data_IF_030477621470
#
_entry.id   IF_030477621470
#
_cell.length_a   1.000
_cell.length_b   1.000
_cell.length_c   1.000
_cell.angle_alpha   90.00
_cell.angle_beta   90.00
_cell.angle_gamma   90.00
#
_symmetry.space_group_name_H-M   'P 1'
#
loop_
_entity.id
_entity.type
_entity.pdbx_description
1 polymer ?
#
# COMPACT_ATOMS: atom_id res chain seq x y z
N UNK A 1 0.52 -10.41 21.53
CA UNK A 1 0.55 -11.55 20.64
C UNK A 1 1.29 -11.36 19.58
N UNK A 2 2.61 -11.82 18.94
CA UNK A 2 3.16 -11.56 17.65
C UNK A 2 2.34 -12.68 16.83
N UNK A 3 1.35 -12.24 16.15
CA UNK A 3 0.68 -12.61 15.25
C UNK A 3 1.95 -13.02 13.91
N UNK A 4 2.33 -14.26 14.17
CA UNK A 4 3.34 -15.02 13.32
C UNK A 4 2.76 -15.44 11.79
N UNK A 5 1.89 -16.07 12.08
CA UNK A 5 0.99 -16.44 11.07
C UNK A 5 -0.78 -15.67 10.64
N UNK A 6 -1.27 -14.48 10.61
CA UNK A 6 -2.34 -14.14 10.57
C UNK A 6 -3.58 -15.25 10.11
N UNK A 7 -3.85 -15.82 8.85
CA UNK A 7 -4.64 -16.88 9.02
C UNK A 7 -4.57 -18.25 9.72
N UNK A 8 -3.86 -18.42 9.82
CA UNK A 8 -3.57 -19.53 11.35
C UNK A 8 -4.13 -19.43 12.34
N UNK A 9 -4.32 -17.70 12.45
CA UNK A 9 -4.86 -16.86 13.98
C UNK A 9 -6.31 -16.96 13.44
N UNK A 10 -6.71 -16.94 12.42
CA UNK A 10 -8.19 -16.32 11.75
C UNK A 10 -8.84 -18.13 12.10
N UNK A 11 -8.18 -19.36 11.89
CA UNK A 11 -8.81 -20.14 11.98
C UNK A 11 -8.65 -20.79 13.71
N UNK A 12 -8.32 -20.13 14.33
CA UNK A 12 -7.85 -20.77 15.77
C UNK A 12 -9.14 -19.19 16.60
N UNK A 13 -10.02 -18.92 15.52
CA UNK A 13 -10.91 -17.42 16.60
C UNK A 13 -11.85 -18.41 16.99
N UNK A 14 -12.21 -17.53 18.47
CA UNK A 14 -13.90 -18.30 18.93
C UNK A 14 -14.73 -18.00 18.34
N UNK A 15 -15.55 -18.85 18.02
CA UNK A 15 -16.81 -19.04 17.55
C UNK A 15 -17.84 -17.90 17.45
N UNK A 16 -17.71 -16.86 18.68
CA UNK A 16 -18.43 -16.24 19.61
C UNK A 16 -17.69 -14.89 19.49
N UNK A 17 -16.91 -14.53 17.99
CA UNK A 17 -16.21 -13.42 17.81
C UNK A 17 -16.54 -12.65 16.43
N UNK A 18 -17.00 -11.50 16.85
CA UNK A 18 -17.89 -10.57 16.12
C UNK A 18 -17.45 -9.65 15.80
N UNK A 19 -16.68 -9.06 16.50
CA UNK A 19 -15.58 -7.87 16.44
C UNK A 19 -14.16 -7.78 16.34
N UNK A 20 -13.66 -7.21 15.40
CA UNK A 20 -12.40 -7.10 14.44
C UNK A 20 -11.78 -5.47 14.39
N UNK A 21 -10.81 -5.42 15.49
CA UNK A 21 -10.53 -4.38 15.82
C UNK A 21 -8.80 -4.83 15.20
N UNK A 22 -8.08 -3.76 14.15
CA UNK A 22 -6.90 -3.54 13.21
C UNK A 22 -6.70 -2.43 13.62
N UNK A 23 -5.35 -2.59 14.20
CA UNK A 23 -4.80 -0.94 14.01
C UNK A 23 -3.17 -1.14 14.35
N UNK A 24 -2.78 0.08 13.98
CA UNK A 24 -1.11 -0.12 13.73
C UNK A 24 -0.79 0.82 12.74
N UNK A 25 0.52 1.22 12.72
CA UNK A 25 1.18 2.39 11.87
C UNK A 25 1.06 1.95 10.61
N UNK A 26 1.00 0.51 10.22
CA UNK A 26 0.94 0.38 9.02
C UNK A 26 0.16 0.05 8.15
N UNK A 27 -0.63 1.44 7.66
CA UNK A 27 -1.93 1.46 6.68
C UNK A 27 -1.88 0.42 5.96
N UNK A 28 -1.02 -0.06 5.33
CA UNK A 28 -1.27 -0.98 4.08
C UNK A 28 -1.44 -2.32 4.59
N UNK A 29 -0.85 -2.70 5.73
CA UNK A 29 -0.89 -4.18 6.67
C UNK A 29 -2.23 -3.84 7.17
N UNK A 30 -2.80 -2.63 7.49
CA UNK A 30 -4.24 -2.86 8.51
C UNK A 30 -5.25 -2.59 7.22
N UNK A 31 -4.92 -2.27 6.10
CA UNK A 31 -6.40 -2.67 4.41
C UNK A 31 -6.01 -4.21 3.95
N UNK A 32 -4.83 -4.74 4.11
CA UNK A 32 -4.69 -6.19 3.80
C UNK A 32 -5.28 -6.87 4.56
N UNK A 33 -5.35 -6.92 6.21
CA UNK A 33 -5.81 -7.73 7.31
C UNK A 33 -7.26 -7.73 7.02
N UNK A 34 -7.89 -6.51 7.17
CA UNK A 34 -9.54 -5.95 6.91
C UNK A 34 -9.89 -6.85 5.86
N UNK A 35 -9.06 -6.73 4.25
CA UNK A 35 -9.95 -7.77 3.28
C UNK A 35 -9.93 -9.61 3.44
N UNK A 36 -8.29 -10.02 4.12
CA UNK A 36 -8.47 -11.07 4.58
C UNK A 36 -9.70 -11.43 5.33
N UNK A 37 -9.85 -10.80 6.48
CA UNK A 37 -11.10 -11.10 7.21
C UNK A 37 -12.44 -11.07 6.28
N UNK A 38 -12.78 -9.95 5.47
CA UNK A 38 -13.90 -9.88 5.15
C UNK A 38 -13.78 -11.16 3.98
N UNK A 39 -12.87 -11.67 3.35
CA UNK A 39 -12.95 -13.22 2.75
C UNK A 39 -13.04 -14.19 3.52
N UNK A 40 -12.61 -14.25 4.41
CA UNK A 40 -12.60 -15.60 6.01
C UNK A 40 -13.59 -15.66 6.14
N UNK A 41 -14.80 -14.45 6.51
CA UNK A 41 -15.78 -14.51 6.68
C UNK A 41 -16.80 -14.89 5.28
N UNK A 42 -16.92 -14.62 4.07
CA UNK A 42 -17.72 -14.80 3.55
C UNK A 42 -17.16 -16.21 2.74
N UNK A 43 -16.23 -16.91 3.18
CA UNK A 43 -15.87 -18.36 3.18
C UNK A 43 -16.83 -18.85 4.06
N UNK A 44 -17.57 -18.67 5.20
CA UNK A 44 -17.45 -19.36 6.09
C UNK A 44 -19.20 -19.23 5.88
N UNK A 45 -19.47 -18.09 5.73
CA UNK A 45 -20.82 -17.78 5.02
C UNK A 45 -21.07 -16.70 3.59
N UNK A 46 -21.24 -17.58 2.70
CA UNK A 46 -21.03 -16.76 1.70
C UNK A 46 -22.43 -15.41 1.08
N UNK A 47 -23.71 -15.64 2.10
CA UNK A 47 -24.41 -14.91 1.34
C UNK A 47 -24.19 -13.29 2.32
N UNK A 48 -22.94 -13.28 3.66
CA UNK A 48 -22.71 -11.64 3.95
C UNK A 48 -22.53 -11.20 2.86
N UNK A 49 -23.62 -9.49 3.19
CA UNK A 49 -23.15 -8.67 3.11
C UNK A 49 -22.28 -7.74 3.36
N UNK A 50 -21.51 -6.96 2.91
CA UNK A 50 -20.79 -6.24 3.63
C UNK A 50 -20.80 -4.58 3.61
N UNK A 51 -21.05 -4.15 4.35
CA UNK A 51 -21.13 -2.22 4.27
C UNK A 51 -20.70 -1.67 4.57
N UNK A 52 -19.85 -0.70 4.06
CA UNK A 52 -18.97 0.10 4.53
C UNK A 52 -19.72 1.39 5.14
N UNK A 53 -19.06 1.80 6.19
CA UNK A 53 -19.38 2.93 6.95
C UNK A 53 -19.11 4.49 7.05
N UNK A 54 -19.53 5.30 6.86
CA UNK A 54 -18.87 6.77 6.96
C UNK A 54 -18.87 7.19 7.89
N UNK A 55 -20.06 7.18 8.92
CA UNK A 55 -20.43 7.19 10.11
C UNK A 55 -20.36 5.91 10.66
N UNK A 56 -19.65 6.00 12.51
CA UNK A 56 -20.51 4.85 13.05
C UNK A 56 -21.76 5.11 13.41
N UNK A 57 -22.63 4.74 12.47
CA UNK A 57 -24.27 4.73 13.02
C UNK A 57 -24.53 3.37 12.40
N UNK A 58 -24.60 2.47 13.45
CA UNK A 58 -25.34 1.26 13.04
C UNK A 58 -26.83 1.46 12.63
N UNK A 59 -27.36 0.82 11.74
CA UNK A 59 -29.09 0.81 11.58
C UNK A 59 -29.78 -0.57 12.24
N UNK A 60 -30.31 0.63 13.67
CA UNK A 60 -31.07 -0.17 14.64
C UNK A 60 -31.98 -1.27 14.40
N UNK A 61 -32.48 -2.04 13.14
CA UNK A 61 -32.67 -2.76 12.33
C UNK A 61 -32.52 -3.47 11.39
N UNK A 62 -32.08 -4.56 11.65
CA UNK A 62 -32.03 -5.77 10.88
C UNK A 62 -33.31 -5.99 9.98
N UNK A 63 -33.78 -4.84 9.13
CA UNK A 63 -34.76 -4.77 8.20
C UNK A 63 -35.13 -6.32 7.68
N UNK A 64 -35.64 -7.31 8.19
CA UNK A 64 -36.01 -8.69 7.40
C UNK A 64 -36.70 -7.78 6.01
N UNK A 65 -35.49 -8.11 4.76
CA UNK A 65 -36.40 -8.01 3.67
C UNK A 65 -37.31 -8.72 3.50
N UNK A 66 -38.53 -7.99 2.96
CA UNK A 66 -39.95 -9.22 2.51
C UNK A 66 -39.74 -10.34 2.01
N UNK A 67 -38.78 -10.59 1.68
CA UNK A 67 -38.51 -11.45 0.89
C UNK A 67 -36.87 -12.44 1.43
N UNK A 68 -36.89 -12.44 2.78
CA UNK A 68 -35.98 -13.14 3.57
C UNK A 68 -36.63 -13.84 4.98
N UNK A 69 -36.14 -14.78 4.99
CA UNK A 69 -36.85 -15.85 6.16
C UNK A 69 -35.91 -15.83 6.98
N UNK A 70 -35.03 -15.05 7.24
CA UNK A 70 -33.66 -14.86 8.27
C UNK A 70 -33.41 -13.89 8.05
N UNK A 71 -32.87 -12.72 9.10
CA UNK A 71 -31.92 -11.37 9.33
C UNK A 71 -30.62 -12.17 8.54
N UNK A 72 -30.24 -11.45 7.09
CA UNK A 72 -29.43 -11.75 6.74
C UNK A 72 -28.06 -10.44 7.37
N UNK A 73 -27.07 -11.39 7.64
CA UNK A 73 -25.96 -11.24 9.05
C UNK A 73 -25.11 -10.44 7.69
N UNK A 74 -24.94 -8.81 8.20
CA UNK A 74 -24.08 -7.94 7.47
C UNK A 74 -22.71 -7.91 8.38
N UNK A 75 -21.91 -7.47 7.57
CA UNK A 75 -20.17 -7.53 8.08
C UNK A 75 -20.13 -5.28 8.04
N UNK A 76 -20.37 -4.74 9.02
CA UNK A 76 -19.86 -4.00 9.05
C UNK A 76 -18.20 -3.38 9.17
N UNK A 77 -18.08 -2.33 8.35
CA UNK A 77 -16.14 -1.67 8.21
C UNK A 77 -16.69 -0.09 8.58
N UNK A 78 -16.20 -0.36 9.15
CA UNK A 78 -15.65 1.42 10.06
C UNK A 78 -13.77 1.56 10.17
N UNK A 79 -13.82 2.37 9.12
CA UNK A 79 -11.90 2.78 9.01
C UNK A 79 -11.56 3.74 9.66
N UNK A 80 -12.58 4.44 10.70
CA UNK A 80 -11.92 5.86 11.72
C UNK A 80 -12.09 4.90 13.25
N UNK A 81 -12.38 4.14 13.53
CA UNK A 81 -12.24 3.59 14.73
C UNK A 81 -11.52 4.24 16.09
N UNK A 82 -12.32 4.99 17.05
CA UNK A 82 -11.23 5.74 17.89
C UNK A 82 -11.95 5.47 19.22
N UNK A 83 -11.19 6.39 20.67
CA UNK A 83 -11.90 5.49 21.77
C UNK A 83 -12.90 6.53 22.09
N UNK A 84 -13.58 7.63 21.06
CA UNK A 84 -14.44 8.24 21.25
C UNK A 84 -16.18 7.20 21.27
N UNK A 85 -15.72 5.92 20.10
CA UNK A 85 -17.12 5.26 19.95
C UNK A 85 -16.98 4.19 20.62
N UNK A 86 -16.44 4.09 21.90
CA UNK A 86 -15.93 3.00 22.59
C UNK A 86 -17.79 2.70 23.42
N UNK A 87 -18.53 3.33 23.76
CA UNK A 87 -19.82 3.58 24.28
C UNK A 87 -20.87 2.89 23.24
N UNK A 88 -20.50 3.21 21.97
CA UNK A 88 -21.40 2.62 21.09
C UNK A 88 -20.82 1.73 20.41
N UNK A 89 -19.96 0.73 20.80
CA UNK A 89 -18.79 -0.22 19.80
C UNK A 89 -19.54 -1.42 20.87
N UNK A 90 -19.34 -0.99 22.42
CA UNK A 90 -20.11 -1.71 23.36
C UNK A 90 -21.42 -2.10 23.43
N UNK A 91 -22.02 -1.12 23.05
CA UNK A 91 -23.68 -1.76 22.83
C UNK A 91 -23.79 -2.32 21.14
N UNK A 92 -23.31 -2.18 20.63
CA UNK A 92 -23.53 -3.09 19.49
C UNK A 92 -22.93 -4.22 19.20
N UNK A 93 -21.81 -4.51 20.04
CA UNK A 93 -21.29 -5.80 19.64
C UNK A 93 -21.37 -6.95 20.15
N UNK A 94 -22.49 -7.10 21.17
CA UNK A 94 -23.20 -8.08 21.22
C UNK A 94 -24.22 -8.31 21.20
N UNK A 95 -24.94 -7.58 19.88
CA UNK A 95 -26.25 -7.33 19.40
C UNK A 95 -26.04 -7.51 18.03
N UNK A 96 -27.23 -8.70 18.02
CA UNK A 96 -27.83 -9.71 16.41
C UNK A 96 -26.75 -10.33 16.13
N UNK A 97 -26.93 -10.51 14.87
CA UNK A 97 -25.69 -11.63 13.98
C UNK A 97 -25.06 -10.96 13.41
N UNK A 98 -24.92 -9.73 13.50
CA UNK A 98 -23.86 -9.14 12.89
C UNK A 98 -22.14 -8.96 12.99
N UNK A 99 -21.40 -9.00 12.15
CA UNK A 99 -19.57 -8.88 12.02
C UNK A 99 -19.16 -7.06 12.20
N UNK A 100 -18.69 -6.84 13.17
CA UNK A 100 -17.82 -5.50 12.93
C UNK A 100 -16.42 -5.85 12.83
N UNK A 101 -16.19 -4.70 11.59
CA UNK A 101 -14.82 -4.75 11.42
C UNK A 101 -13.96 -3.23 11.50
N UNK A 102 -13.51 -3.10 12.60
CA UNK A 102 -12.91 -1.66 12.83
C UNK A 102 -11.53 -1.92 12.41
N UNK A 103 -10.98 -0.63 11.99
CA UNK A 103 -9.97 -0.34 11.91
C UNK A 103 -9.58 1.45 11.96
N UNK A 104 -8.23 1.41 12.51
CA UNK A 104 -7.63 2.78 12.45
C UNK A 104 -6.11 2.64 12.36
N UNK A 105 -5.38 2.89 11.26
CA UNK A 105 -3.84 2.60 11.49
C UNK A 105 -3.06 3.76 12.38
N UNK A 106 -3.62 5.07 13.34
CA UNK A 106 -3.29 6.07 14.00
C UNK A 106 -3.32 5.09 15.94
N UNK A 107 -4.16 4.19 15.92
CA UNK A 107 -4.66 3.72 16.75
C UNK A 107 -3.05 2.76 17.74
N UNK A 108 -2.79 2.79 18.67
CA UNK A 108 -1.66 2.63 19.20
C UNK A 108 -1.94 1.24 20.59
N UNK A 109 -1.42 0.65 20.82
CA UNK A 109 -1.59 -0.20 22.29
C UNK A 109 -2.17 0.07 23.45
N UNK A 110 -1.62 1.74 23.76
CA UNK A 110 -2.52 2.31 24.52
C UNK A 110 -3.73 2.71 24.35
N UNK A 111 -4.32 2.77 23.48
CA UNK A 111 -5.46 3.23 23.25
C UNK A 111 -7.13 2.38 24.49
N UNK A 112 -7.89 3.00 24.48
CA UNK A 112 -8.72 2.05 25.37
C UNK A 112 -9.62 1.66 24.59
N UNK A 113 -9.68 1.46 23.31
CA UNK A 113 -10.13 0.94 22.62
C UNK A 113 -9.32 -0.35 22.51
N UNK A 114 -8.28 -0.25 21.47
CA UNK A 114 -7.74 -1.68 22.16
C UNK A 114 -7.68 -2.37 23.89
N UNK A 115 -7.50 -1.75 24.51
CA UNK A 115 -7.61 -2.45 25.83
C UNK A 115 -8.81 -3.46 26.25
N UNK A 116 -10.32 -2.40 25.69
CA UNK A 116 -11.07 -3.21 25.16
C UNK A 116 -11.25 -4.39 24.60
N UNK A 117 -11.01 -4.00 23.04
CA UNK A 117 -10.69 -5.17 22.47
C UNK A 117 -10.09 -6.55 23.02
N UNK A 118 -9.09 -6.19 23.79
CA UNK A 118 -7.89 -7.26 24.59
C UNK A 118 -8.86 -8.03 25.36
N UNK A 119 -9.72 -7.39 26.44
CA UNK A 119 -10.59 -7.96 27.35
C UNK A 119 -12.07 -8.30 26.58
N UNK A 120 -12.87 -8.10 25.63
CA UNK A 120 -13.92 -8.20 25.76
C UNK A 120 -14.04 -9.77 24.92
N UNK A 121 -14.83 -10.90 25.10
CA UNK A 121 -14.80 -12.55 24.89
C UNK A 121 -14.89 -12.30 23.00
N UNK A 122 -16.18 -11.61 22.54
CA UNK A 122 -16.59 -11.48 20.94
C UNK A 122 -15.90 -10.56 20.35
N UNK A 123 -15.00 -9.55 21.21
CA UNK A 123 -13.69 -9.15 19.98
C UNK A 123 -12.23 -9.63 20.11
N UNK A 124 -11.68 -9.45 18.79
CA UNK A 124 -10.44 -9.33 18.90
C UNK A 124 -9.62 -8.27 18.14
N UNK A 125 -8.22 -8.26 19.35
CA UNK A 125 -7.78 -7.25 18.81
C UNK A 125 -6.12 -7.64 17.74
N UNK A 126 -6.36 -6.46 16.69
CA UNK A 126 -5.18 -7.56 15.61
C UNK A 126 -3.99 -6.25 15.08
N UNK A 127 -2.77 -6.19 15.97
CA UNK A 127 -2.07 -5.59 15.62
C UNK A 127 -0.99 -5.40 14.12
N UNK A 128 -1.05 -4.32 13.64
CA UNK A 128 -0.74 -4.34 12.31
C UNK A 128 0.87 -3.38 12.48
N UNK A 129 1.48 -3.49 12.89
CA UNK A 129 3.21 -2.53 13.11
C UNK A 129 4.18 -2.98 12.02
N UNK A 130 4.31 -4.53 11.84
CA UNK A 130 4.97 -5.04 10.39
C UNK A 130 4.39 -5.91 10.34
N UNK A 131 4.41 -6.26 8.40
CA UNK A 131 4.14 -6.86 7.71
C UNK A 131 5.15 -8.51 7.75
N UNK A 132 5.28 -9.04 7.88
CA UNK A 132 5.82 -10.84 7.85
C UNK A 132 5.41 -11.28 6.22
N UNK A 133 6.88 -11.64 5.96
CA UNK A 133 6.77 -12.14 4.95
C UNK A 133 5.72 -13.57 4.48
N UNK A 134 5.74 -14.63 5.62
CA UNK A 134 5.24 -15.73 5.42
C UNK A 134 3.72 -15.70 5.22
N UNK A 135 2.63 -14.01 5.74
CA UNK A 135 1.57 -13.84 5.73
C UNK A 135 1.33 -13.63 4.45
N UNK A 136 1.92 -12.66 3.44
CA UNK A 136 2.31 -12.47 2.40
C UNK A 136 2.00 -13.87 1.28
N UNK A 137 3.32 -14.46 1.69
CA UNK A 137 3.43 -16.20 0.74
C UNK A 137 1.98 -16.84 0.73
N UNK A 138 1.87 -16.70 1.93
CA UNK A 138 0.09 -17.56 2.25
C UNK A 138 -1.09 -17.31 1.57
N UNK A 139 -1.11 -15.18 1.45
CA UNK A 139 -2.10 -14.85 0.64
C UNK A 139 -1.68 -15.33 -0.99
N UNK A 140 -0.17 -15.10 -1.36
CA UNK A 140 0.21 -15.62 -2.80
C UNK A 140 -0.56 -16.76 -3.00
N UNK A 141 -0.06 -17.65 -2.19
CA UNK A 141 -0.17 -19.06 -2.51
C UNK A 141 -1.73 -19.69 -2.45
N UNK A 142 -2.56 -18.96 -1.51
CA UNK A 142 -3.95 -19.08 -1.66
C UNK A 142 -4.68 -18.33 -2.89
N UNK A 143 -4.11 -17.69 -3.14
CA UNK A 143 -4.57 -17.22 -4.01
C UNK A 143 -4.25 -17.31 -5.65
N UNK A 144 -3.73 -18.21 -5.94
CA UNK A 144 -2.94 -19.30 -6.88
C UNK A 144 -3.80 -20.46 -7.04
N UNK A 145 -3.91 -21.26 -5.88
CA UNK A 145 -4.75 -22.08 -6.12
C UNK A 145 -5.92 -21.81 -6.44
N UNK A 146 -6.64 -20.61 -5.86
CA UNK A 146 -8.36 -20.34 -5.97
C UNK A 146 -8.49 -20.29 -7.45
N UNK A 147 -7.71 -19.54 -8.02
CA UNK A 147 -7.60 -19.16 -9.56
C UNK A 147 -6.67 -20.09 -10.20
N UNK A 148 -6.01 -21.59 -9.77
CA UNK A 148 -5.47 -22.68 -10.46
C UNK A 148 -4.55 -22.26 -11.42
N UNK A 149 -3.73 -20.95 -10.84
CA UNK A 149 -2.30 -20.28 -10.96
C UNK A 149 -1.17 -20.96 -10.74
N UNK A 150 -0.46 -21.61 -11.68
CA UNK A 150 0.85 -22.25 -11.83
C UNK A 150 1.81 -21.45 -12.25
N UNK A 151 2.08 -20.74 -10.92
CA UNK A 151 3.23 -19.69 -10.99
C UNK A 151 4.69 -20.32 -11.00
N UNK A 152 5.81 -19.92 -11.18
CA UNK A 152 7.08 -20.75 -11.10
C UNK A 152 7.75 -19.89 -9.74
N UNK A 153 8.33 -20.55 -9.06
CA UNK A 153 8.77 -19.99 -7.44
C UNK A 153 9.60 -18.94 -7.77
N UNK A 154 10.49 -18.28 -8.42
CA UNK A 154 10.92 -17.12 -8.60
C UNK A 154 9.76 -15.81 -9.20
N UNK A 155 9.01 -16.25 -9.70
CA UNK A 155 8.05 -15.27 -9.85
C UNK A 155 6.78 -14.88 -8.38
N UNK A 156 7.11 -15.97 -8.02
CA UNK A 156 5.85 -16.03 -6.89
C UNK A 156 6.71 -14.78 -5.59
N UNK A 157 8.24 -15.19 -5.55
CA UNK A 157 9.22 -14.25 -5.19
C UNK A 157 9.24 -12.47 -5.37
N UNK A 158 9.16 -12.71 -6.32
CA UNK A 158 9.17 -11.29 -6.92
C UNK A 158 7.88 -10.65 -7.06
N UNK A 159 6.64 -11.25 -6.95
CA UNK A 159 5.38 -10.97 -6.10
C UNK A 159 5.06 -10.84 -5.07
N UNK A 160 6.06 -11.32 -4.47
CA UNK A 160 5.61 -11.76 -3.13
C UNK A 160 6.54 -10.26 -2.44
N UNK A 161 8.05 -10.10 -3.08
CA UNK A 161 8.60 -8.78 -2.96
C UNK A 161 8.07 -7.53 -2.80
N UNK A 162 7.18 -7.50 -4.06
CA UNK A 162 6.73 -6.50 -4.45
C UNK A 162 5.24 -6.01 -3.71
N UNK A 163 4.68 -7.06 -3.14
CA UNK A 163 3.51 -6.47 -2.33
C UNK A 163 3.77 -6.87 -1.35
N UNK A 164 5.07 -7.01 -0.61
CA UNK A 164 5.37 -6.39 0.48
C UNK A 164 5.59 -4.88 0.58
N UNK A 165 6.01 -3.93 -0.59
CA UNK A 165 6.63 -3.07 -0.55
C UNK A 165 5.20 -2.30 -0.91
N UNK A 166 4.47 -2.40 -1.27
CA UNK A 166 3.09 -2.00 -1.52
C UNK A 166 1.55 -2.46 -1.70
N UNK A 167 0.94 -3.25 -0.32
CA UNK A 167 -0.19 -4.05 -0.09
C UNK A 167 -1.28 -3.58 -0.06
N UNK A 168 -1.24 -1.75 -0.72
CA UNK A 168 -2.83 -1.54 -1.42
C UNK A 168 -2.79 -1.42 -2.62
N UNK A 169 -1.69 -2.03 -3.58
CA UNK A 169 -1.81 -2.40 -4.91
C UNK A 169 -2.26 -3.89 -4.72
N UNK A 170 -1.94 -4.99 -3.41
CA UNK A 170 -2.04 -6.29 -3.70
C UNK A 170 -3.09 -6.71 -4.18
N UNK A 171 -4.28 -6.26 -3.99
CA UNK A 171 -5.28 -7.03 -4.69
C UNK A 171 -5.62 -6.90 -6.32
N UNK A 172 -5.09 -5.30 -6.74
CA UNK A 172 -5.34 -5.08 -8.32
C UNK A 172 -4.26 -6.18 -9.08
N UNK A 173 -2.75 -6.03 -8.48
CA UNK A 173 -2.05 -6.59 -8.82
C UNK A 173 -1.94 -7.93 -9.52
N UNK A 174 -2.78 -8.94 -8.07
CA UNK A 174 -3.06 -10.25 -8.26
C UNK A 174 -4.36 -10.44 -9.12
N UNK A 175 -5.05 -9.76 -9.30
CA UNK A 175 -6.17 -9.76 -10.37
C UNK A 175 -5.76 -9.71 -11.81
N UNK A 176 -5.37 -8.91 -11.50
CA UNK A 176 -4.06 -8.48 -13.21
C UNK A 176 -2.92 -10.07 -13.82
N UNK A 177 -2.30 -10.41 -12.64
CA UNK A 177 -2.03 -11.41 -12.65
C UNK A 177 -3.12 -12.85 -13.38
N UNK A 178 -4.18 -12.51 -12.96
CA UNK A 178 -4.98 -13.96 -13.29
C UNK A 178 -5.94 -13.76 -14.53
N UNK A 179 -6.28 -12.29 -14.98
CA UNK A 179 -6.66 -12.28 -16.20
C UNK A 179 -5.53 -12.21 -17.29
N UNK A 180 -3.79 -12.12 -16.96
CA UNK A 180 -3.21 -12.31 -18.20
C UNK A 180 -2.90 -14.08 -18.43
N UNK A 181 -3.16 -14.55 -16.84
CA UNK A 181 -2.31 -15.81 -17.09
C UNK A 181 -3.31 -16.74 -18.05
N UNK A 182 -4.09 -16.27 -18.24
CA UNK A 182 -6.19 -17.32 -18.98
C UNK A 182 -5.31 -16.37 -20.49
N UNK A 183 -4.12 -15.64 -20.81
CA UNK A 183 -3.56 -15.68 -22.13
C UNK A 183 -2.77 -16.75 -22.50
N UNK A 184 -1.27 -17.16 -21.72
CA UNK A 184 -0.37 -17.96 -21.61
C UNK A 184 0.79 -17.52 -20.33
N UNK A 185 2.14 -18.21 -20.53
CA UNK A 185 3.31 -17.68 -19.94
C UNK A 185 3.61 -17.06 -19.29
N UNK A 186 4.10 -16.58 -18.29
CA UNK A 186 4.64 -14.98 -18.15
C UNK A 186 6.38 -15.35 -18.53
N UNK A 187 7.19 -14.30 -18.34
CA UNK A 187 8.38 -14.14 -18.10
C UNK A 187 8.67 -12.89 -17.31
N UNK A 188 9.98 -13.15 -16.69
CA UNK A 188 10.19 -12.27 -15.62
C UNK A 188 9.69 -11.01 -16.22
N UNK A 189 10.13 -10.35 -17.62
CA UNK A 189 10.14 -8.88 -17.56
C UNK A 189 8.71 -8.48 -17.80
N UNK A 190 7.75 -9.57 -17.96
CA UNK A 190 6.31 -9.35 -18.17
C UNK A 190 5.89 -8.79 -16.45
N UNK A 191 6.35 -9.82 -15.71
CA UNK A 191 6.02 -9.41 -14.28
C UNK A 191 6.37 -7.83 -13.65
N UNK A 192 7.76 -7.52 -14.34
CA UNK A 192 8.41 -6.52 -14.16
C UNK A 192 7.64 -5.15 -14.19
N UNK A 193 7.34 -5.35 -15.09
CA UNK A 193 6.06 -4.20 -15.91
C UNK A 193 4.93 -4.11 -15.63
N UNK A 194 4.44 -5.28 -15.51
CA UNK A 194 3.54 -5.45 -14.39
C UNK A 194 2.80 -4.77 -13.10
N UNK A 195 3.97 -4.84 -12.30
CA UNK A 195 3.94 -4.76 -10.76
C UNK A 195 4.25 -3.44 -10.88
N UNK A 196 4.83 -2.87 -11.50
CA UNK A 196 5.39 -1.47 -11.27
C UNK A 196 4.68 -0.82 -12.35
N UNK A 197 3.56 0.47 -11.62
CA UNK A 197 3.16 1.83 -12.78
C UNK A 197 4.02 2.07 -13.79
N UNK A 198 4.16 2.17 -14.75
CA UNK A 198 4.62 2.29 -15.97
C UNK A 198 5.67 3.67 -15.85
N UNK A 199 4.34 4.87 -14.91
CA UNK A 199 5.08 6.24 -14.26
C UNK A 199 5.75 5.79 -13.39
N UNK A 200 5.47 4.95 -12.14
CA UNK A 200 6.61 4.86 -11.14
C UNK A 200 7.92 3.85 -11.26
N UNK A 201 7.62 2.87 -13.17
CA UNK A 201 9.19 2.52 -13.23
C UNK A 201 9.77 3.67 -14.13
N UNK A 202 8.95 4.64 -14.76
CA UNK A 202 9.61 5.63 -15.51
C UNK A 202 10.32 6.87 -14.53
N UNK A 203 9.70 7.10 -13.50
CA UNK A 203 10.02 8.05 -12.58
C UNK A 203 11.79 7.13 -11.41
N UNK A 204 11.67 5.83 -11.26
CA UNK A 204 12.74 4.81 -11.08
C UNK A 204 13.68 4.99 -11.88
N UNK A 205 13.23 4.60 -13.42
CA UNK A 205 14.50 5.04 -14.63
C UNK A 205 15.21 6.35 -14.48
N UNK A 206 14.22 7.41 -14.44
CA UNK A 206 14.34 8.78 -14.18
C UNK A 206 15.61 9.00 -12.88
N UNK A 207 14.87 8.48 -12.23
CA UNK A 207 16.21 9.05 -10.59
C UNK A 207 17.40 8.25 -11.01
N UNK A 208 17.44 6.95 -11.05
CA UNK A 208 18.55 6.12 -11.41
C UNK A 208 19.73 6.75 -12.11
N UNK A 209 19.14 7.00 -13.24
CA UNK A 209 19.68 7.58 -14.39
C UNK A 209 20.08 9.52 -13.84
N UNK A 210 19.52 9.92 -12.95
CA UNK A 210 19.95 10.84 -12.70
C UNK A 210 21.34 10.98 -11.68
N UNK A 211 20.65 10.45 -10.97
CA UNK A 211 21.65 9.80 -9.72
C UNK A 211 23.04 9.53 -10.20
N UNK A 212 22.95 8.65 -11.01
CA UNK A 212 23.92 8.08 -11.98
C UNK A 212 25.23 8.88 -13.24
N UNK A 213 24.68 9.80 -13.32
CA UNK A 213 24.97 11.23 -14.19
C UNK A 213 24.74 10.34 -15.39
N UNK A 214 23.49 9.88 -16.06
CA UNK A 214 23.59 8.90 -17.02
C UNK A 214 22.52 10.20 -17.87
N UNK A 215 22.59 11.28 -18.54
CA UNK A 215 22.33 12.23 -19.15
C UNK A 215 21.05 11.99 -20.35
N UNK A 216 21.98 10.95 -20.81
CA UNK A 216 20.97 10.30 -21.94
C UNK A 216 19.76 9.50 -21.23
N UNK A 217 19.76 8.25 -20.54
CA UNK A 217 18.82 7.91 -19.86
C UNK A 217 17.52 8.84 -19.32
N UNK A 218 18.52 9.79 -18.54
CA UNK A 218 17.72 10.85 -17.85
C UNK A 218 16.62 11.57 -18.82
N UNK A 219 17.47 11.66 -19.82
CA UNK A 219 16.60 12.78 -20.65
C UNK A 219 15.39 12.24 -21.18
N UNK A 220 15.86 11.00 -21.68
CA UNK A 220 14.67 10.32 -22.36
C UNK A 220 13.81 9.95 -21.35
N UNK A 221 14.05 9.32 -20.09
CA UNK A 221 12.84 9.03 -19.06
C UNK A 221 12.09 10.62 -18.83
N UNK A 222 12.69 11.84 -18.68
CA UNK A 222 12.19 13.09 -18.27
C UNK A 222 11.17 13.28 -19.52
N UNK A 223 11.12 12.99 -21.13
CA UNK A 223 10.64 13.63 -21.94
C UNK A 223 9.70 12.19 -22.03
N UNK A 224 9.46 10.94 -21.72
CA UNK A 224 8.71 10.22 -21.76
C UNK A 224 7.42 10.49 -20.57
N UNK A 225 7.87 11.00 -19.20
CA UNK A 225 7.15 11.04 -18.06
C UNK A 225 6.72 12.66 -18.39
N UNK A 226 7.30 13.46 -19.09
CA UNK A 226 6.74 15.14 -19.80
C UNK A 226 5.36 14.85 -20.52
N UNK A 227 5.75 13.59 -21.64
CA UNK A 227 4.71 13.29 -22.54
C UNK A 227 3.55 12.71 -21.97
N UNK A 228 3.62 11.55 -21.17
CA UNK A 228 2.88 10.88 -19.70
C UNK A 228 1.98 12.26 -18.81
N UNK A 229 2.04 13.59 -19.16
CA UNK A 229 1.46 14.66 -18.94
C UNK A 229 2.04 15.21 -17.09
N UNK A 230 2.89 14.42 -16.43
CA UNK A 230 3.69 14.37 -15.16
C UNK A 230 3.89 16.06 -15.14
N UNK A 231 3.07 16.41 -13.80
CA UNK A 231 3.54 18.26 -13.42
C UNK A 231 5.05 18.45 -13.08
N UNK A 232 5.81 19.34 -13.22
CA UNK A 232 6.92 19.29 -13.71
C UNK A 232 7.22 19.58 -11.93
N UNK A 233 6.53 20.30 -11.03
CA UNK A 233 6.07 20.15 -9.58
C UNK A 233 6.11 18.80 -8.92
N UNK A 234 5.72 17.88 -9.71
CA UNK A 234 5.72 17.00 -8.82
C UNK A 234 7.17 15.90 -9.05
N UNK A 235 7.73 15.92 -10.42
CA UNK A 235 9.20 15.46 -10.66
C UNK A 235 10.15 16.17 -9.94
N UNK A 236 10.16 17.15 -9.81
CA UNK A 236 11.22 18.23 -9.14
C UNK A 236 10.83 17.90 -7.47
N UNK A 237 9.73 17.98 -7.09
CA UNK A 237 9.62 17.36 -5.65
C UNK A 237 9.89 15.30 -5.57
N UNK A 238 10.05 14.98 -6.17
CA UNK A 238 10.53 13.47 -6.21
C UNK A 238 11.53 13.53 -5.75
N UNK A 239 12.54 13.73 -6.81
CA UNK A 239 14.13 14.32 -6.64
C UNK A 239 14.22 14.72 -5.23
N UNK A 240 13.70 15.73 -4.93
CA UNK A 240 13.72 16.59 -3.58
C UNK A 240 13.82 15.57 -2.71
N UNK A 241 12.62 14.41 -2.39
CA UNK A 241 12.57 13.40 -1.71
C UNK A 241 13.83 12.38 -1.38
N UNK A 242 14.23 12.02 -2.74
CA UNK A 242 15.35 11.31 -3.14
C UNK A 242 16.85 12.08 -2.54
N UNK A 243 16.78 12.89 -2.83
CA UNK A 243 18.01 13.78 -2.64
C UNK A 243 18.23 13.85 -0.90
N UNK A 244 16.81 14.17 -0.22
CA UNK A 244 16.73 14.42 1.54
C UNK A 244 16.77 13.15 1.82
N UNK A 245 16.44 11.52 1.26
CA UNK A 245 16.82 10.13 1.75
C UNK A 245 17.90 10.21 1.91
N UNK A 246 18.94 10.71 0.71
CA UNK A 246 20.32 10.71 1.07
C UNK A 246 21.12 11.31 1.93
N UNK A 247 20.34 11.85 2.35
CA UNK A 247 20.90 12.69 3.74
C UNK A 247 20.58 12.11 5.12
N UNK A 248 19.79 11.34 5.24
CA UNK A 248 18.93 10.70 6.49
C UNK A 248 19.78 9.39 6.51
N UNK A 249 20.56 8.93 5.70
CA UNK A 249 21.12 7.54 5.51
C UNK A 249 19.83 6.87 5.28
N UNK A 250 20.42 5.31 4.70
CA UNK A 250 18.91 4.25 4.29
C UNK A 250 18.79 3.65 5.35
N UNK A 251 17.82 4.10 6.09
CA UNK A 251 17.01 3.89 7.30
C UNK A 251 15.32 2.64 6.17
N UNK A 252 15.73 1.77 5.25
CA UNK A 252 14.82 1.11 4.90
C UNK A 252 15.52 0.03 3.31
N UNK A 253 14.89 -1.04 3.75
CA UNK A 253 15.64 -2.49 3.00
C UNK A 253 15.70 -2.47 1.63
N UNK A 254 14.38 -1.83 1.11
CA UNK A 254 13.82 -1.90 -0.50
C UNK A 254 14.89 -1.40 -1.31
N UNK A 255 15.74 -0.27 -0.94
CA UNK A 255 16.36 0.44 -2.07
C UNK A 255 18.11 0.95 -1.80
N UNK A 256 18.43 -0.14 -2.15
CA UNK A 256 19.74 0.44 -2.58
C UNK A 256 20.22 2.18 -3.54
N UNK A 257 19.77 2.88 -2.36
CA UNK A 257 19.96 4.20 -3.32
C UNK A 257 21.37 4.55 -3.35
N UNK A 258 21.90 5.19 -4.63
CA UNK A 258 23.01 5.77 -4.70
C UNK A 258 22.86 6.81 -3.72
N UNK A 259 23.90 6.54 -2.62
CA UNK A 259 24.05 7.94 -1.96
C UNK A 259 24.82 9.02 -2.13
N UNK A 260 24.24 10.24 -2.08
CA UNK A 260 25.13 11.15 -2.52
C UNK A 260 25.39 11.74 -1.19
N UNK A 261 27.14 11.75 -1.44
CA UNK A 261 27.79 12.66 -0.45
C UNK A 261 27.19 13.90 0.51
N UNK A 262 26.73 13.45 1.80
CA UNK A 262 25.94 15.07 2.30
C UNK A 262 25.73 16.19 1.90
N UNK A 263 27.29 16.92 1.34
CA UNK A 263 27.49 17.77 0.69
C UNK A 263 26.98 18.24 -0.83
N UNK A 264 26.87 17.39 -1.61
CA UNK A 264 26.32 16.98 -2.71
C UNK A 264 24.65 17.00 -2.64
N UNK A 265 24.29 16.32 -2.02
CA UNK A 265 22.56 16.21 -1.74
C UNK A 265 22.36 18.03 -1.52
N UNK A 266 22.57 18.28 0.01
CA UNK A 266 22.56 19.48 0.07
C UNK A 266 22.99 20.84 -1.62
N UNK A 267 23.58 20.54 -2.03
CA UNK A 267 23.47 21.54 -2.92
C UNK A 267 22.47 21.21 -4.17
N UNK A 268 22.01 19.70 -4.50
CA UNK A 268 21.28 19.23 -4.99
C UNK A 268 19.73 19.86 -4.53
N UNK A 269 19.57 19.80 -3.66
CA UNK A 269 18.18 20.48 -2.64
C UNK A 269 18.31 21.74 -2.53
N UNK A 270 19.11 22.23 -2.68
CA UNK A 270 19.34 24.11 -3.28
C UNK A 270 18.75 24.21 -4.28
N UNK A 271 19.33 23.52 -5.50
CA UNK A 271 18.97 23.71 -6.76
C UNK A 271 17.47 23.39 -7.26
N UNK A 272 17.28 21.98 -6.36
CA UNK A 272 15.66 21.86 -6.90
C UNK A 272 14.59 22.70 -5.99
N UNK A 273 14.80 23.76 -5.17
CA UNK A 273 14.07 24.92 -4.20
C UNK A 273 14.11 25.52 -5.00
N UNK A 274 15.03 26.31 -5.55
CA UNK A 274 15.40 27.21 -6.49
C UNK A 274 14.49 26.95 -8.12
N UNK A 275 14.52 25.77 -8.27
CA UNK A 275 13.76 25.65 -9.41
C UNK A 275 12.45 25.48 -9.34
N UNK A 276 11.95 24.82 -8.23
CA UNK A 276 10.43 24.23 -8.07
C UNK A 276 10.08 25.88 -7.67
N UNK A 277 10.83 27.06 -6.78
CA UNK A 277 10.08 28.36 -6.92
C UNK A 277 10.47 29.13 -8.40
N UNK A 278 10.91 28.90 -8.87
CA UNK A 278 11.02 29.11 -10.24
C UNK A 278 9.54 28.95 -10.93
N UNK A 279 9.70 27.72 -11.00
CA UNK A 279 8.06 26.99 -11.98
C UNK A 279 7.12 27.86 -11.04
N UNK A 280 7.16 28.04 -9.76
CA UNK A 280 5.46 28.58 -9.12
C UNK A 280 5.65 30.10 -9.44
N UNK A 281 6.42 30.59 -9.46
CA UNK A 281 6.38 32.15 -9.76
C UNK A 281 6.72 32.78 -11.13
N UNK A 282 7.33 32.03 -11.67
CA UNK A 282 7.43 32.41 -12.86
C UNK A 282 6.67 32.37 -13.91
N UNK A 283 5.83 32.60 -14.90
CA UNK A 283 4.83 32.62 -16.21
C UNK A 283 5.37 32.59 -17.05
N UNK A 284 6.60 32.41 -17.14
CA UNK A 284 6.95 32.39 -18.75
C UNK A 284 8.73 31.49 -18.71
N UNK A 285 8.94 30.67 -18.33
CA UNK A 285 10.05 30.17 -18.27
C UNK A 285 9.96 29.40 -19.62
N UNK A 286 11.32 28.92 -20.57
CA UNK A 286 11.98 28.77 -21.38
C UNK A 286 11.19 27.21 -21.48
N UNK A 287 10.86 26.84 -23.20
CA UNK A 287 10.68 25.00 -22.92
C UNK A 287 11.99 24.55 -22.46
N UNK A 288 11.90 23.26 -21.62
CA UNK A 288 13.15 22.62 -21.59
C UNK A 288 13.86 23.31 -20.18
N UNK A 289 13.01 24.67 -19.42
CA UNK A 289 13.62 25.37 -18.63
C UNK A 289 14.67 24.35 -17.53
N UNK A 290 13.68 23.51 -17.00
CA UNK A 290 14.20 22.50 -15.78
C UNK A 290 15.31 21.37 -16.53
N UNK A 291 15.03 20.72 -17.52
CA UNK A 291 15.91 19.79 -17.61
C UNK A 291 16.85 20.16 -18.00
N UNK A 292 17.19 21.69 -18.77
CA UNK A 292 18.18 22.01 -18.82
C UNK A 292 19.28 22.17 -17.37
N UNK A 293 18.40 22.99 -16.59
CA UNK A 293 19.12 23.60 -15.32
C UNK A 293 19.65 21.68 -14.09
N UNK A 294 18.85 20.67 -14.76
CA UNK A 294 18.98 19.41 -13.76
C UNK A 294 20.19 19.37 -14.51
N UNK A 295 20.28 18.88 -15.74
CA UNK A 295 21.09 18.24 -17.05
C UNK A 295 22.47 19.04 -16.35
N UNK A 296 22.75 20.63 -16.06
CA UNK A 296 23.89 20.93 -16.21
C UNK A 296 24.23 20.80 -14.58
N UNK A 297 23.24 20.35 -13.63
CA UNK A 297 24.11 20.08 -12.22
C UNK A 297 24.46 18.66 -12.49
N UNK A 298 24.42 17.36 -13.23
CA UNK A 298 25.09 16.10 -13.22
C UNK A 298 26.31 16.31 -13.78
N UNK A 299 27.34 16.32 -12.99
CA UNK A 299 29.18 16.24 -13.44
C UNK A 299 29.23 15.86 -14.18
N UNK A 300 29.94 16.17 -15.59
CA UNK A 300 30.65 16.26 -16.97
C UNK A 300 31.65 14.79 -16.70
N UNK A 301 31.35 14.27 -15.62
CA UNK A 301 32.45 12.81 -15.86
C UNK A 301 31.53 11.89 -16.60
N UNK A 302 30.60 11.58 -17.29
CA UNK A 302 30.48 10.51 -18.46
C UNK A 302 31.43 10.52 -19.30
N UNK A 303 32.26 11.05 -19.19
CA UNK A 303 33.76 11.28 -20.48
C UNK A 303 34.43 9.83 -20.10
N UNK A 304 33.83 8.80 -19.77
CA UNK A 304 34.66 7.20 -19.55
C UNK A 304 33.85 6.74 -21.00
N UNK A 305 33.01 7.51 -21.89
CA UNK A 305 32.53 6.68 -23.29
C UNK A 305 32.14 7.66 -24.04
N UNK A 306 33.26 8.58 -24.39
CA UNK A 306 33.23 9.59 -25.21
C UNK A 306 34.59 8.56 -26.46
#
# INVERSE_FOLDING_TARGET
MKVTQFSSFLEKIPPQTKGFLIYGNNENLVYFREKVIIKYLKKANPSLQVSFLEDFIIPETSSLSLFETEPSSVVYVYRRANDRLLKEIEKVINQGSHYYILTNPNLTSKAKLVDFALKHPSVVAIPSYTVEMSEITKVVNDFCEETSLNLPAETKKIIIESLMSNPLMFESQLQKLALLSANGSFSSADLQELFIPKEESDLFKMKEAFFKGDCITFTQAWNILKRDEAQDISLLRFLQAEAFRSLKGSEGAYYKSTLLPPLQASRLLLLLLDLETAVKWQSNLPENYLLQRLLQWLPANSLATR
#
